data_IF_400071728265
#
_entry.id   IF_400071728265
#
_cell.length_a   1.000
_cell.length_b   1.000
_cell.length_c   1.000
_cell.angle_alpha   90.00
_cell.angle_beta   90.00
_cell.angle_gamma   90.00
#
_symmetry.space_group_name_H-M   'P 1'
#
loop_
_entity.id
_entity.type
_entity.pdbx_description
1 polymer ?
#
# COMPACT_ATOMS: atom_id res chain seq x y z
N UNK A 1 9.27 8.47 6.96
CA UNK A 1 9.31 7.26 6.65
C UNK A 1 10.19 6.85 5.32
N UNK A 2 11.67 5.85 5.86
CA UNK A 2 11.78 5.08 4.62
C UNK A 2 11.38 4.01 4.07
N UNK A 3 12.13 3.83 2.96
CA UNK A 3 11.31 2.92 1.90
C UNK A 3 11.04 1.58 3.00
N UNK A 4 12.63 0.77 3.69
CA UNK A 4 12.55 0.05 4.72
C UNK A 4 11.80 -0.05 5.50
N UNK A 5 11.93 1.05 6.43
CA UNK A 5 10.71 1.38 7.42
C UNK A 5 9.20 0.67 6.63
N UNK A 6 9.43 1.52 5.51
CA UNK A 6 7.77 1.31 5.17
C UNK A 6 7.39 -0.54 5.01
N UNK A 7 8.44 -1.00 4.40
CA UNK A 7 8.60 -2.70 3.98
C UNK A 7 8.07 -3.48 5.18
N UNK A 8 8.88 -2.95 6.46
CA UNK A 8 9.04 -3.55 7.78
C UNK A 8 7.47 -3.84 8.63
N UNK A 9 6.90 -2.47 8.61
CA UNK A 9 5.87 -1.92 8.86
C UNK A 9 4.75 -2.51 7.88
N UNK A 10 4.70 -2.08 6.98
CA UNK A 10 3.67 -3.30 6.16
C UNK A 10 3.69 -3.85 5.11
N UNK A 11 3.86 -5.04 5.75
CA UNK A 11 4.30 -6.52 4.75
C UNK A 11 3.26 -7.27 3.64
N UNK A 12 3.60 -7.51 2.62
CA UNK A 12 2.56 -7.80 1.88
C UNK A 12 1.67 -8.44 2.49
N UNK A 13 0.47 -9.10 1.96
CA UNK A 13 -0.49 -9.82 2.02
C UNK A 13 -1.74 -9.11 2.34
N UNK A 14 -2.91 -9.48 2.83
CA UNK A 14 -4.48 -9.59 3.12
C UNK A 14 -4.58 -8.47 3.68
N UNK A 15 -5.21 -7.17 3.36
CA UNK A 15 -5.41 -6.39 4.81
C UNK A 15 -7.49 -5.51 4.37
N UNK A 16 -7.78 -5.05 5.81
CA UNK A 16 -9.03 -4.66 5.73
C UNK A 16 -9.01 -3.33 6.45
N UNK A 17 -10.22 -2.85 5.55
CA UNK A 17 -10.26 -1.11 5.75
C UNK A 17 -11.22 -1.00 6.89
N UNK A 18 -10.92 -0.43 8.14
CA UNK A 18 -11.85 0.09 8.77
C UNK A 18 -13.12 -0.05 8.61
N UNK A 19 -14.12 0.01 7.42
CA UNK A 19 -15.16 0.09 6.67
C UNK A 19 -15.50 -0.83 6.06
N UNK A 20 -14.82 -1.99 6.48
CA UNK A 20 -14.98 -3.51 6.15
C UNK A 20 -14.26 -3.86 4.18
N UNK A 21 -14.02 -3.05 3.73
CA UNK A 21 -13.08 -3.04 2.22
C UNK A 21 -12.13 -4.12 2.76
N UNK A 22 -11.83 -4.98 1.68
CA UNK A 22 -10.31 -5.40 2.05
C UNK A 22 -9.14 -5.59 0.76
N UNK A 23 -8.42 -5.66 0.81
CA UNK A 23 -7.29 -4.64 -0.08
C UNK A 23 -6.28 -5.86 0.23
N UNK A 24 -5.35 -6.20 -0.87
CA UNK A 24 -3.73 -6.54 -0.94
C UNK A 24 -2.81 -5.93 -1.39
N UNK A 25 -1.58 -5.89 -0.09
CA UNK A 25 -0.61 -5.11 -0.31
C UNK A 25 0.46 -5.58 -1.26
N UNK A 26 0.87 -5.66 -2.16
CA UNK A 26 1.44 -6.29 -3.25
C UNK A 26 3.16 -6.07 -2.93
N UNK A 27 3.75 -4.71 -2.63
CA UNK A 27 4.62 -4.20 -2.47
C UNK A 27 4.92 -2.86 -1.41
N UNK A 28 5.59 -1.94 -1.41
CA UNK A 28 6.28 -0.41 -1.24
C UNK A 28 7.30 -0.28 -2.50
N UNK A 29 6.78 0.90 -2.97
CA UNK A 29 7.59 1.67 -3.84
C UNK A 29 7.87 2.85 -3.55
N UNK A 30 9.11 3.70 -4.18
CA UNK A 30 9.23 5.08 -4.07
C UNK A 30 8.24 5.51 -4.99
N UNK A 31 8.11 7.22 -4.42
CA UNK A 31 8.15 8.02 -5.74
C UNK A 31 8.95 8.14 -6.19
N UNK A 32 8.81 8.90 -7.37
CA UNK A 32 9.57 8.94 -8.36
C UNK A 32 10.58 10.04 -8.55
N UNK A 33 9.22 11.03 -7.75
CA UNK A 33 10.34 12.30 -7.39
C UNK A 33 10.73 12.63 -6.11
N UNK A 34 9.75 12.58 -5.11
CA UNK A 34 9.82 12.74 -3.93
C UNK A 34 10.59 10.79 -3.04
N UNK A 35 10.91 10.48 -3.42
CA UNK A 35 11.22 9.14 -2.71
C UNK A 35 10.63 8.87 -1.63
N UNK A 36 9.22 9.58 -1.22
CA UNK A 36 8.52 8.93 -0.12
C UNK A 36 7.83 7.42 -0.67
N UNK A 37 8.25 6.81 0.25
CA UNK A 37 7.52 5.32 0.29
C UNK A 37 6.15 5.06 0.04
N UNK A 38 5.63 4.49 -1.02
CA UNK A 38 3.98 4.23 -1.13
C UNK A 38 3.88 3.32 -1.51
N UNK A 39 2.40 2.60 -0.96
CA UNK A 39 1.89 1.23 -1.08
C UNK A 39 1.54 0.85 -2.27
N UNK A 40 1.70 -0.21 -2.85
CA UNK A 40 0.83 -0.85 -4.34
C UNK A 40 0.53 -1.57 -3.34
N UNK A 41 -1.14 -1.43 -3.75
CA UNK A 41 -2.01 -2.31 -3.31
C UNK A 41 -3.46 -2.59 -4.68
N UNK A 42 -3.84 -3.95 -4.36
CA UNK A 42 -4.92 -4.24 -5.22
C UNK A 42 -6.48 -4.57 -4.25
N UNK A 43 -7.45 -3.41 -5.01
CA UNK A 43 -8.55 -3.19 -4.13
C UNK A 43 -9.45 -4.78 -4.51
N UNK A 44 -9.67 -5.41 -3.30
CA UNK A 44 -10.47 -7.04 -3.50
C UNK A 44 -11.73 -6.62 -3.49
N UNK A 45 -12.52 -5.31 -4.19
CA UNK A 45 -13.53 -5.02 -4.32
C UNK A 45 -14.17 -4.43 -5.52
N UNK A 46 -14.76 -4.43 -5.91
CA UNK A 46 -15.13 -3.60 -7.20
C UNK A 46 -14.40 -4.11 -8.23
N UNK A 47 -14.12 -3.00 -9.03
CA UNK A 47 -13.01 -3.32 -9.83
C UNK A 47 -11.62 -3.89 -9.68
N UNK A 48 -11.34 -4.62 -8.72
CA UNK A 48 -9.57 -4.63 -8.39
C UNK A 48 -8.89 -4.46 -8.79
N UNK A 49 -8.91 -2.96 -8.95
CA UNK A 49 -7.64 -2.07 -9.82
C UNK A 49 -6.23 -1.78 -8.72
N UNK A 50 -5.49 -1.28 -9.42
CA UNK A 50 -4.36 -1.25 -8.52
C UNK A 50 -4.70 0.63 -8.30
N UNK A 51 -3.63 0.49 -6.62
CA UNK A 51 -3.74 1.90 -6.41
C UNK A 51 -2.88 1.89 -5.49
N UNK A 52 -2.09 3.45 -5.57
CA UNK A 52 -0.92 3.77 -4.87
C UNK A 52 -0.90 5.09 -3.58
N UNK A 53 -1.47 4.66 -2.64
CA UNK A 53 -1.53 5.80 -1.61
C UNK A 53 -0.28 5.80 -1.08
N UNK A 54 0.13 6.94 -0.23
CA UNK A 54 1.25 7.67 0.22
C UNK A 54 1.00 6.36 1.79
N UNK A 55 2.44 6.09 1.80
CA UNK A 55 2.42 5.17 3.03
C UNK A 55 2.20 5.75 4.41
N UNK A 56 2.72 7.00 4.33
CA UNK A 56 2.14 7.66 5.91
C UNK A 56 0.81 8.11 5.87
N UNK A 57 0.30 8.18 5.52
CA UNK A 57 -1.05 8.19 5.38
C UNK A 57 -1.84 7.68 7.10
#
# INVERSE_FOLDING_TARGET
>A
MTLEEAKRQIPPGRYRHFKGNEYEVLDIAQHSETEEPMVVYRALYRRHGLWVPSAEM
#
